data_IF_123869043201
#
_entry.id   IF_123869043201
#
_cell.length_a   1.000
_cell.length_b   1.000
_cell.length_c   1.000
_cell.angle_alpha   90.00
_cell.angle_beta   90.00
_cell.angle_gamma   90.00
#
_symmetry.space_group_name_H-M   'P 1'
#
loop_
_entity.id
_entity.type
_entity.pdbx_description
1 polymer ?
#
# COMPACT_ATOMS: atom_id res chain seq x y z
N UNK A 1 27.02 -44.87 32.95
CA UNK A 1 27.58 -45.27 32.56
C UNK A 1 27.22 -44.80 30.71
N UNK A 2 27.70 -43.94 29.85
CA UNK A 2 27.56 -43.77 28.39
C UNK A 2 26.99 -44.61 27.12
N UNK A 3 26.30 -43.91 27.12
CA UNK A 3 25.91 -43.43 25.27
C UNK A 3 25.05 -44.73 24.92
N UNK A 4 24.07 -43.99 23.70
CA UNK A 4 24.37 -43.12 22.79
C UNK A 4 23.00 -42.76 21.83
N UNK A 5 23.32 -41.38 21.50
CA UNK A 5 22.13 -40.45 20.90
C UNK A 5 22.49 -40.99 19.79
N UNK A 6 21.54 -41.64 18.89
CA UNK A 6 21.71 -41.68 17.30
C UNK A 6 21.61 -40.35 16.28
N UNK A 7 22.83 -39.34 16.66
CA UNK A 7 22.58 -38.10 15.63
C UNK A 7 22.68 -38.92 14.17
N UNK A 8 21.01 -39.06 13.43
CA UNK A 8 21.31 -38.74 12.17
C UNK A 8 21.86 -37.46 11.87
N UNK A 9 22.84 -37.44 11.46
CA UNK A 9 24.09 -36.55 10.63
C UNK A 9 23.71 -37.37 9.12
N UNK A 10 22.78 -36.78 8.34
CA UNK A 10 22.54 -36.79 7.39
C UNK A 10 23.74 -35.72 6.43
N UNK A 11 24.77 -37.25 6.07
CA UNK A 11 25.92 -36.59 4.87
C UNK A 11 25.70 -36.15 4.09
N UNK A 12 26.61 -34.77 4.10
CA UNK A 12 26.98 -34.59 2.74
C UNK A 12 26.07 -34.27 1.54
N UNK A 13 25.43 -33.61 1.13
CA UNK A 13 25.65 -33.38 -0.13
C UNK A 13 26.84 -32.63 -0.56
N UNK A 14 27.56 -33.12 -1.76
CA UNK A 14 28.30 -32.18 -1.85
C UNK A 14 28.60 -30.92 -2.33
N UNK A 15 28.94 -30.15 -1.51
CA UNK A 15 28.87 -28.73 -1.72
C UNK A 15 29.25 -28.28 -3.00
N UNK A 16 27.97 -27.89 -3.34
CA UNK A 16 27.77 -27.21 -5.20
C UNK A 16 28.88 -25.82 -5.52
N UNK A 17 29.65 -26.85 -6.48
CA UNK A 17 30.85 -25.66 -6.50
C UNK A 17 30.01 -24.52 -7.04
N UNK A 18 29.47 -23.11 -6.13
CA UNK A 18 29.19 -21.99 -6.61
C UNK A 18 30.27 -21.40 -7.96
N UNK A 19 31.55 -21.36 -7.37
CA UNK A 19 32.43 -20.50 -8.65
C UNK A 19 32.30 -20.68 -9.59
N UNK A 20 32.22 -22.70 -10.32
CA UNK A 20 31.53 -23.16 -11.18
C UNK A 20 30.08 -22.82 -12.06
N UNK A 21 29.20 -22.87 -11.08
CA UNK A 21 27.95 -22.08 -11.43
C UNK A 21 27.81 -21.08 -11.44
N UNK A 22 28.33 -19.54 -11.27
CA UNK A 22 28.47 -18.08 -10.72
C UNK A 22 28.54 -17.64 -12.69
N UNK A 23 29.36 -18.06 -13.13
CA UNK A 23 29.22 -18.28 -14.67
C UNK A 23 27.91 -17.97 -15.48
N UNK A 24 27.14 -19.26 -15.32
CA UNK A 24 26.28 -20.04 -15.68
C UNK A 24 24.83 -18.81 -15.52
N UNK A 25 25.00 -18.87 -13.64
CA UNK A 25 23.55 -17.77 -13.36
C UNK A 25 23.78 -17.07 -14.09
N UNK A 26 24.76 -16.05 -13.79
CA UNK A 26 25.18 -14.72 -14.82
C UNK A 26 24.29 -14.65 -16.21
N UNK A 27 25.12 -15.87 -17.01
CA UNK A 27 24.85 -15.63 -18.25
C UNK A 27 23.15 -15.84 -18.48
N UNK A 28 22.66 -16.24 -17.54
CA UNK A 28 21.11 -16.90 -17.33
C UNK A 28 20.56 -15.65 -17.28
N UNK A 29 20.73 -14.60 -16.29
CA UNK A 29 20.38 -13.57 -15.67
C UNK A 29 20.14 -12.58 -16.53
N UNK A 30 21.34 -12.64 -17.42
CA UNK A 30 22.09 -11.18 -18.60
C UNK A 30 20.58 -11.82 -19.93
N UNK A 31 20.42 -13.18 -20.35
CA UNK A 31 19.27 -13.72 -21.33
C UNK A 31 17.72 -13.11 -20.49
N UNK A 32 17.61 -12.77 -19.45
CA UNK A 32 16.43 -13.09 -19.29
C UNK A 32 16.20 -11.17 -19.12
N UNK A 33 17.51 -10.68 -18.75
CA UNK A 33 17.29 -9.13 -18.81
C UNK A 33 17.05 -8.39 -19.93
N UNK A 34 17.50 -9.16 -21.41
CA UNK A 34 16.93 -8.81 -22.65
C UNK A 34 15.54 -8.60 -23.21
N UNK A 35 15.01 -9.83 -21.90
CA UNK A 35 13.34 -9.61 -22.46
C UNK A 35 12.63 -8.57 -21.87
N UNK A 36 13.26 -7.59 -21.27
CA UNK A 36 13.13 -6.56 -21.08
C UNK A 36 13.27 -5.21 -21.04
N UNK A 37 12.22 -4.21 -21.42
CA UNK A 37 10.93 -4.26 -20.93
C UNK A 37 9.84 -4.92 -21.87
N UNK A 38 8.91 -5.71 -21.17
CA UNK A 38 8.14 -6.20 -21.74
C UNK A 38 6.55 -5.48 -22.42
N UNK A 39 7.17 -5.31 -23.60
CA UNK A 39 6.62 -4.02 -24.65
C UNK A 39 4.86 -4.15 -24.46
N UNK A 40 4.42 -5.19 -24.65
CA UNK A 40 3.04 -5.51 -24.75
C UNK A 40 2.42 -5.15 -23.63
N UNK A 41 2.83 -4.96 -22.78
CA UNK A 41 2.18 -4.66 -21.38
C UNK A 41 1.74 -3.16 -21.04
N UNK A 42 3.18 -2.41 -21.40
CA UNK A 42 3.08 -0.68 -21.59
C UNK A 42 2.10 -0.13 -21.71
N UNK A 43 1.00 -0.31 -22.63
CA UNK A 43 -0.71 0.33 -22.00
C UNK A 43 -1.09 -0.10 -21.08
N UNK A 44 -0.93 -1.02 -20.34
CA UNK A 44 -1.55 -1.37 -18.91
C UNK A 44 -0.52 -0.14 -17.61
N UNK A 45 0.35 -0.25 -17.47
CA UNK A 45 1.66 0.34 -17.23
C UNK A 45 0.98 1.85 -17.28
N UNK A 46 0.46 2.81 -18.33
CA UNK A 46 0.22 3.81 -18.46
C UNK A 46 -0.96 4.57 -17.88
N UNK A 47 -1.94 3.34 -18.00
CA UNK A 47 -3.22 2.84 -17.24
C UNK A 47 -3.05 3.33 -16.04
N UNK A 48 -2.14 2.57 -15.34
CA UNK A 48 -1.78 2.76 -13.55
C UNK A 48 -1.47 3.95 -13.39
N UNK A 49 -0.85 4.45 -14.09
CA UNK A 49 0.02 6.12 -13.72
C UNK A 49 -1.79 6.95 -13.93
N UNK A 50 -1.85 7.00 -14.96
CA UNK A 50 -3.41 7.40 -15.04
C UNK A 50 -4.30 7.54 -14.29
N UNK A 51 -4.92 6.55 -13.62
CA UNK A 51 -5.35 6.35 -12.15
C UNK A 51 -5.35 6.07 -11.33
N UNK A 52 -3.34 6.36 -11.18
CA UNK A 52 -3.17 7.01 -9.47
C UNK A 52 -3.25 8.59 -9.75
N UNK A 53 -2.83 9.01 -10.84
CA UNK A 53 -3.07 10.80 -10.81
C UNK A 53 -4.37 11.22 -10.47
N UNK A 54 -5.94 10.52 -11.41
CA UNK A 54 -6.94 10.62 -11.08
C UNK A 54 -7.59 10.93 -9.97
N UNK A 55 -6.91 9.15 -9.14
CA UNK A 55 -7.17 8.80 -7.42
C UNK A 55 -6.68 10.17 -6.83
N UNK A 56 -5.20 10.17 -6.83
CA UNK A 56 -4.81 11.47 -6.02
C UNK A 56 -5.55 12.86 -5.95
N UNK A 57 -6.40 13.21 -7.17
CA UNK A 57 -6.38 14.51 -7.70
C UNK A 57 -8.09 14.46 -7.14
N UNK A 58 -9.01 13.22 -7.23
CA UNK A 58 -10.05 12.80 -6.71
C UNK A 58 -9.88 13.01 -5.21
N UNK A 59 -9.20 12.06 -4.33
CA UNK A 59 -8.81 12.07 -2.75
C UNK A 59 -8.65 13.80 -2.51
N UNK A 60 -7.85 14.20 -2.70
CA UNK A 60 -7.52 15.80 -2.30
C UNK A 60 -8.46 16.66 -2.77
N UNK A 61 -9.41 16.57 -3.75
CA UNK A 61 -10.47 17.27 -3.85
C UNK A 61 -11.82 17.27 -3.01
N UNK A 62 -12.22 15.62 -2.46
CA UNK A 62 -12.99 14.72 -1.84
C UNK A 62 -12.82 15.18 -0.90
N UNK A 63 -11.85 14.89 0.06
CA UNK A 63 -11.25 15.38 1.57
C UNK A 63 -11.19 16.97 2.01
N UNK A 64 -11.48 17.65 1.26
CA UNK A 64 -11.85 19.33 1.06
C UNK A 64 -13.31 19.66 1.74
N UNK A 65 -14.15 18.63 1.56
CA UNK A 65 -15.93 18.44 1.58
C UNK A 65 -16.10 17.66 2.46
N UNK A 66 -15.17 16.37 2.71
CA UNK A 66 -15.56 15.42 3.33
C UNK A 66 -14.49 15.62 4.50
N UNK A 67 -14.91 15.55 5.93
CA UNK A 67 -13.90 15.55 6.70
C UNK A 67 -13.09 14.27 6.93
N UNK A 68 -12.23 14.12 6.88
CA UNK A 68 -11.05 13.19 7.27
C UNK A 68 -10.26 13.17 8.74
N UNK A 69 -10.19 12.53 9.75
CA UNK A 69 -10.29 12.40 10.85
C UNK A 69 -8.68 11.19 11.04
N UNK A 70 -7.51 11.54 11.31
CA UNK A 70 -6.42 10.98 11.46
C UNK A 70 -6.20 10.76 13.17
N UNK A 71 -5.84 10.09 13.73
CA UNK A 71 -5.28 9.60 15.09
C UNK A 71 -4.30 10.34 14.97
N UNK A 72 -4.09 10.79 16.03
CA UNK A 72 -2.48 11.78 16.46
C UNK A 72 -1.52 10.31 16.90
N UNK A 73 -2.41 9.51 17.81
CA UNK A 73 -1.41 8.23 18.14
C UNK A 73 -1.31 6.93 17.58
N UNK A 74 -1.66 6.55 16.59
CA UNK A 74 -2.35 5.28 16.06
C UNK A 74 -2.71 5.73 14.45
N UNK A 75 -2.37 4.37 13.49
CA UNK A 75 -2.71 4.56 12.14
C UNK A 75 -4.48 4.76 12.01
N UNK A 76 -5.26 4.91 12.93
CA UNK A 76 -6.29 4.94 13.06
C UNK A 76 -7.10 6.11 11.76
N UNK A 77 -7.95 5.42 11.43
CA UNK A 77 -8.30 7.29 10.54
C UNK A 77 -9.94 7.19 10.42
N UNK A 78 -10.70 7.86 10.70
CA UNK A 78 -12.14 7.73 10.40
C UNK A 78 -12.83 8.64 9.52
N UNK A 79 -13.49 9.09 8.63
CA UNK A 79 -14.34 10.06 7.70
C UNK A 79 -15.68 9.62 8.39
N UNK A 80 -15.98 11.24 8.58
CA UNK A 80 -17.24 11.62 8.90
C UNK A 80 -17.33 12.84 9.79
N UNK A 81 -18.62 13.53 9.59
CA UNK A 81 -18.48 14.73 11.03
C UNK A 81 -17.79 14.47 12.11
N UNK A 82 -17.44 13.87 12.61
CA UNK A 82 -16.21 14.01 13.84
C UNK A 82 -16.08 12.75 14.16
N UNK A 83 -14.95 12.53 14.78
CA UNK A 83 -14.35 11.15 15.18
C UNK A 83 -14.60 10.23 15.69
N UNK A 84 -15.24 8.39 15.92
CA UNK A 84 -15.52 7.82 16.43
C UNK A 84 -14.93 7.69 17.85
N UNK A 85 -15.87 7.16 18.77
CA UNK A 85 -15.78 6.91 20.50
C UNK A 85 -15.22 5.80 20.58
N UNK A 86 -15.25 4.39 19.45
CA UNK A 86 -15.01 2.91 19.82
C UNK A 86 -12.97 3.49 20.69
N UNK A 87 -13.08 3.01 21.59
CA UNK A 87 -11.62 2.42 22.35
C UNK A 87 -10.67 1.34 22.01
N UNK A 88 -10.25 1.88 20.63
CA UNK A 88 -9.17 1.02 19.98
C UNK A 88 -8.30 1.78 20.03
N UNK A 89 -7.99 2.74 20.26
CA UNK A 89 -6.58 3.43 20.60
C UNK A 89 -5.44 3.03 21.63
N UNK A 90 -4.22 2.49 20.60
CA UNK A 90 -3.18 1.93 21.04
C UNK A 90 -1.94 2.67 21.52
N UNK A 91 -2.64 4.26 21.72
CA UNK A 91 -1.51 4.83 22.10
C UNK A 91 -0.11 5.20 21.69
N UNK A 92 0.48 6.39 21.95
CA UNK A 92 1.63 6.07 21.93
C UNK A 92 2.69 4.76 22.58
N UNK A 93 3.88 4.68 22.38
CA UNK A 93 4.33 3.40 23.08
C UNK A 93 4.21 3.52 24.51
N UNK A 94 3.91 2.28 25.24
CA UNK A 94 4.07 2.49 27.34
C UNK A 94 2.51 3.11 27.63
N UNK A 95 1.56 3.74 26.93
CA UNK A 95 0.52 3.77 27.66
C UNK A 95 -0.57 2.82 27.70
N UNK A 96 -1.74 3.17 28.86
CA UNK A 96 -3.04 1.95 28.71
C UNK A 96 -3.74 1.86 27.21
N UNK A 97 -4.14 0.35 27.13
CA UNK A 97 -4.50 -0.08 26.16
C UNK A 97 -6.05 0.52 26.07
N UNK A 98 -6.86 0.12 24.89
CA UNK A 98 -8.49 0.72 24.84
C UNK A 98 -8.49 2.01 25.36
N UNK A 99 -8.13 3.41 24.44
CA UNK A 99 -9.02 4.40 25.06
C UNK A 99 -9.39 4.92 23.26
N UNK A 100 -10.22 5.96 23.63
CA UNK A 100 -10.59 7.20 22.82
C UNK A 100 -9.46 7.73 21.93
N UNK A 101 -9.77 8.07 20.64
CA UNK A 101 -8.69 8.71 19.63
C UNK A 101 -8.74 10.47 20.14
N UNK A 102 -7.57 10.59 19.73
CA UNK A 102 -7.27 11.91 19.60
C UNK A 102 -7.25 12.04 18.24
N UNK A 103 -8.26 12.92 17.46
CA UNK A 103 -8.57 13.04 16.31
C UNK A 103 -7.61 14.52 16.24
N UNK A 104 -7.21 14.42 14.90
CA UNK A 104 -6.79 15.64 13.92
C UNK A 104 -7.31 15.70 12.87
N UNK A 105 -7.18 16.36 11.90
CA UNK A 105 -7.75 16.67 10.03
C UNK A 105 -6.25 15.55 9.47
N UNK A 106 -7.29 14.74 8.77
CA UNK A 106 -6.17 13.96 8.27
C UNK A 106 -6.22 14.03 6.61
N UNK A 107 -4.92 14.17 5.94
CA UNK A 107 -4.33 14.13 4.66
C UNK A 107 -4.28 12.93 4.18
N UNK A 108 -3.98 13.30 2.50
CA UNK A 108 -4.20 12.43 2.19
C UNK A 108 -3.82 11.23 1.96
N UNK A 109 -2.03 11.53 2.72
CA UNK A 109 -1.53 10.39 3.12
C UNK A 109 -1.92 9.04 4.13
N UNK A 110 -2.93 9.52 4.92
CA UNK A 110 -4.31 9.16 5.92
C UNK A 110 -5.25 7.89 5.07
N UNK A 111 -5.73 8.79 3.87
CA UNK A 111 -6.45 7.77 2.80
C UNK A 111 -6.13 6.96 1.70
N UNK A 112 -4.81 7.31 1.37
CA UNK A 112 -3.84 6.78 0.49
C UNK A 112 -2.51 6.32 0.99
N UNK A 113 -2.37 5.54 1.33
CA UNK A 113 -0.86 5.15 2.21
C UNK A 113 0.23 5.04 1.04
N UNK A 114 1.14 5.90 1.31
CA UNK A 114 2.48 6.11 0.56
C UNK A 114 3.30 4.82 0.83
N UNK A 115 3.38 4.17 -0.67
CA UNK A 115 4.50 3.23 -0.49
C UNK A 115 5.45 3.35 -1.59
N UNK A 116 6.90 3.28 -1.00
CA UNK A 116 8.42 3.84 -1.75
C UNK A 116 9.36 2.58 -1.80
N UNK A 117 9.71 2.56 -2.97
CA UNK A 117 10.79 1.73 -3.09
C UNK A 117 12.36 2.53 -3.94
N UNK A 118 13.30 1.80 -3.84
CA UNK A 118 14.61 1.93 -4.39
C UNK A 118 14.10 2.29 -5.82
N UNK A 119 14.40 3.61 -6.58
CA UNK A 119 14.79 3.45 -8.15
C UNK A 119 15.28 2.86 -8.73
N UNK A 120 15.56 1.91 -9.66
CA UNK A 120 16.37 0.79 -10.36
C UNK A 120 16.31 1.77 -11.71
N UNK A 121 17.89 1.06 -12.19
CA UNK A 121 18.53 1.86 -13.51
C UNK A 121 17.10 1.18 -14.75
N UNK A 122 17.32 -0.17 -14.02
CA UNK A 122 16.86 -1.85 -15.01
C UNK A 122 16.39 -3.20 -14.09
N UNK A 123 15.69 -3.88 -14.49
CA UNK A 123 14.79 -4.66 -13.64
C UNK A 123 15.76 -5.81 -12.80
N UNK A 124 16.96 -6.05 -13.72
CA UNK A 124 18.40 -7.32 -13.40
C UNK A 124 19.55 -6.03 -13.17
N UNK A 125 19.77 -5.57 -12.61
CA UNK A 125 20.52 -5.02 -11.84
C UNK A 125 21.54 -5.54 -10.49
N UNK A 126 22.65 -5.02 -10.20
CA UNK A 126 23.19 -5.25 -8.87
C UNK A 126 22.34 -5.19 -7.62
N UNK A 127 22.60 -5.94 -6.75
CA UNK A 127 21.61 -5.75 -5.48
C UNK A 127 22.43 -4.72 -4.72
N UNK A 128 21.46 -3.53 -4.84
CA UNK A 128 21.90 -2.72 -3.80
C UNK A 128 22.27 -2.93 -2.44
N UNK A 129 23.55 -2.47 -2.11
CA UNK A 129 23.78 -2.67 -0.66
C UNK A 129 23.70 -1.39 0.76
N UNK A 130 24.02 -1.79 1.78
CA UNK A 130 23.12 -0.82 2.56
C UNK A 130 24.36 0.46 2.71
N UNK A 131 25.07 0.41 2.09
CA UNK A 131 25.78 1.99 1.83
C UNK A 131 25.60 2.82 0.91
N UNK A 132 24.75 1.57 -0.26
CA UNK A 132 24.89 2.40 -1.35
C UNK A 132 23.27 3.13 -1.23
N UNK A 133 22.89 2.78 -0.04
CA UNK A 133 20.95 3.18 -0.29
C UNK A 133 20.90 4.93 0.18
N UNK A 134 21.72 5.79 0.01
CA UNK A 134 21.65 7.16 -0.56
C UNK A 134 22.29 7.81 -1.27
N UNK A 135 22.79 6.53 -2.17
CA UNK A 135 23.04 6.88 -3.59
C UNK A 135 22.34 6.37 -4.79
N UNK A 136 21.10 5.54 -4.11
CA UNK A 136 19.87 5.82 -4.86
C UNK A 136 17.99 5.98 -4.25
N UNK A 137 17.80 7.37 -5.17
CA UNK A 137 16.51 7.74 -4.94
C UNK A 137 15.98 7.03 -4.44
N UNK A 138 14.70 7.27 -3.50
CA UNK A 138 13.70 6.56 -3.17
C UNK A 138 12.34 7.05 -4.24
N UNK A 139 11.45 6.63 -5.13
CA UNK A 139 10.24 7.07 -5.70
C UNK A 139 9.00 6.02 -5.27
N UNK A 140 7.82 6.37 -5.45
CA UNK A 140 6.60 5.70 -5.34
C UNK A 140 6.66 4.01 -5.88
N UNK A 141 6.37 3.43 -5.09
CA UNK A 141 6.66 1.78 -5.72
C UNK A 141 5.31 1.59 -6.96
N UNK A 142 4.65 1.78 -6.58
CA UNK A 142 3.63 1.71 -8.25
C UNK A 142 4.36 2.81 -9.61
N UNK A 143 5.22 3.77 -8.58
CA UNK A 143 5.68 4.34 -10.25
C UNK A 143 6.91 3.54 -10.85
N UNK A 144 7.57 2.96 -10.01
CA UNK A 144 8.82 2.27 -10.44
C UNK A 144 8.11 1.11 -11.13
N UNK A 145 6.93 0.25 -10.98
CA UNK A 145 6.55 -0.76 -11.35
C UNK A 145 6.36 -0.32 -12.70
N UNK A 146 5.84 1.16 -13.12
CA UNK A 146 5.74 1.34 -14.09
C UNK A 146 6.77 1.72 -15.05
N UNK A 147 7.69 2.32 -14.62
CA UNK A 147 9.03 2.74 -15.16
C UNK A 147 9.86 1.29 -16.06
N UNK A 148 9.92 0.14 -14.31
CA UNK A 148 10.46 -1.09 -14.97
C UNK A 148 9.81 -1.53 -15.92
N UNK A 149 8.54 -1.33 -16.46
CA UNK A 149 7.87 -1.93 -17.51
C UNK A 149 7.57 -0.92 -18.56
N UNK A 150 8.43 -0.07 -18.96
CA UNK A 150 9.06 0.81 -19.93
C UNK A 150 8.23 2.15 -20.09
N UNK A 151 7.61 2.78 -18.80
CA UNK A 151 7.28 3.77 -19.19
C UNK A 151 8.51 5.08 -18.79
N UNK A 152 8.46 5.78 -20.03
CA UNK A 152 8.96 7.08 -20.04
C UNK A 152 9.12 8.04 -18.69
N UNK A 153 10.53 8.42 -18.40
CA UNK A 153 10.69 8.65 -16.95
C UNK A 153 10.31 10.39 -17.25
N UNK A 154 10.15 10.78 -18.89
CA UNK A 154 9.54 11.89 -18.68
C UNK A 154 7.63 12.53 -18.63
N UNK A 155 7.39 11.09 -18.44
CA UNK A 155 5.95 10.97 -18.58
C UNK A 155 5.21 11.89 -17.00
N UNK A 156 4.39 12.72 -17.90
CA UNK A 156 3.65 13.90 -16.77
C UNK A 156 2.78 13.08 -15.82
N UNK A 157 2.46 11.74 -15.83
CA UNK A 157 1.46 11.11 -15.41
C UNK A 157 2.43 10.45 -13.82
N UNK A 158 3.54 10.62 -14.32
CA UNK A 158 4.85 10.20 -13.25
C UNK A 158 4.81 11.24 -11.65
N UNK A 159 4.66 12.33 -12.10
CA UNK A 159 4.55 13.53 -11.00
C UNK A 159 3.16 13.57 -11.12
N UNK A 160 2.63 13.73 -9.16
CA UNK A 160 1.58 13.76 -9.05
C UNK A 160 1.77 15.61 -9.14
N UNK A 161 0.94 16.59 -10.14
CA UNK A 161 1.28 18.31 -10.14
C UNK A 161 0.73 18.88 -8.78
N UNK A 162 1.64 19.75 -8.10
CA UNK A 162 1.21 20.18 -6.89
C UNK A 162 -0.21 20.53 -6.66
N UNK A 163 -1.04 20.37 -5.96
CA UNK A 163 -2.30 20.69 -5.80
C UNK A 163 -2.18 21.68 -5.96
N UNK A 164 -2.91 23.07 -6.60
CA UNK A 164 -3.19 24.43 -6.44
C UNK A 164 -4.54 24.64 -5.50
N UNK A 165 -3.86 25.28 -4.58
CA UNK A 165 -4.65 25.96 -3.47
C UNK A 165 -5.02 27.19 -3.61
N UNK A 166 -5.05 27.53 -5.03
CA UNK A 166 -5.71 28.39 -5.31
C UNK A 166 -6.99 28.59 -5.50
N UNK A 167 -7.90 27.57 -5.92
CA UNK A 167 -9.26 27.39 -6.37
C UNK A 167 -10.29 27.83 -4.80
N UNK A 168 -11.24 28.85 -4.94
CA UNK A 168 -11.63 29.39 -4.24
C UNK A 168 -12.85 28.15 -3.67
N UNK A 169 -13.35 28.49 -1.96
CA UNK A 169 -14.13 27.65 -1.35
C UNK A 169 -15.01 27.79 -1.58
N UNK A 170 -15.53 27.26 -3.36
CA UNK A 170 -16.80 27.42 -3.76
C UNK A 170 -17.41 26.00 -3.25
N UNK A 171 -18.77 26.18 -3.01
CA UNK A 171 -19.13 25.09 -2.24
C UNK A 171 -19.89 23.95 -3.77
N UNK A 172 -18.87 23.10 -3.97
CA UNK A 172 -18.90 21.81 -4.55
C UNK A 172 -21.30 21.75 -4.47
N UNK A 173 -21.46 21.70 -5.74
CA UNK A 173 -22.80 21.22 -5.26
C UNK A 173 -22.75 19.50 -5.41
N UNK A 174 -24.16 18.73 -4.52
CA UNK A 174 -23.65 17.58 -4.15
C UNK A 174 -23.71 16.98 -5.70
N UNK A 175 -24.33 16.97 -6.85
CA UNK A 175 -23.91 16.52 -8.09
C UNK A 175 -22.52 16.54 -8.42
N UNK A 176 -21.50 17.06 -8.42
CA UNK A 176 -20.85 17.67 -8.51
C UNK A 176 -19.57 16.36 -7.63
N UNK A 177 -20.05 16.83 -6.10
CA UNK A 177 -19.25 15.62 -5.36
C UNK A 177 -19.45 14.21 -5.45
N UNK A 178 -20.74 14.00 -6.36
CA UNK A 178 -21.28 12.64 -6.68
C UNK A 178 -20.35 12.05 -8.08
N UNK A 179 -20.42 12.94 -8.77
CA UNK A 179 -19.51 12.90 -10.33
C UNK A 179 -17.92 12.67 -9.75
N UNK A 180 -17.09 13.43 -8.71
CA UNK A 180 -15.56 13.50 -8.28
C UNK A 180 -15.62 12.21 -7.46
N UNK A 181 -16.51 11.54 -6.63
CA UNK A 181 -16.39 11.04 -6.26
C UNK A 181 -16.34 8.92 -6.74
N UNK A 182 -17.91 8.98 -7.82
CA UNK A 182 -17.57 7.41 -8.84
C UNK A 182 -16.41 7.93 -9.68
N UNK A 183 -15.61 8.91 -10.23
CA UNK A 183 -14.29 8.69 -10.86
C UNK A 183 -12.93 8.62 -10.16
N UNK A 184 -13.48 8.77 -8.97
CA UNK A 184 -12.45 8.55 -7.79
C UNK A 184 -12.42 7.34 -7.75
N UNK A 185 -13.82 6.42 -7.23
CA UNK A 185 -13.98 5.10 -7.09
C UNK A 185 -13.40 4.40 -8.08
N UNK A 186 -13.75 4.53 -9.93
CA UNK A 186 -13.14 3.78 -10.34
C UNK A 186 -11.75 4.04 -10.81
N UNK A 187 -11.28 5.43 -10.74
CA UNK A 187 -9.62 5.36 -10.30
C UNK A 187 -8.94 4.30 -9.66
N UNK A 188 -9.53 4.31 -8.48
CA UNK A 188 -8.75 3.40 -6.93
C UNK A 188 -8.97 2.17 -7.55
N UNK A 189 -10.06 1.31 -8.37
CA UNK A 189 -10.18 0.19 -9.35
C UNK A 189 -9.50 0.17 -10.33
N UNK A 190 -9.43 1.02 -10.93
CA UNK A 190 -8.28 0.28 -12.08
C UNK A 190 -6.89 0.46 -11.24
N UNK A 191 -6.84 1.39 -10.78
CA UNK A 191 -4.72 1.59 -10.07
C UNK A 191 -4.98 -0.18 -9.61
N UNK A 192 -5.33 -0.36 -8.87
CA UNK A 192 -5.67 -1.88 -8.21
C UNK A 192 -5.56 -3.13 -9.09
N UNK A 193 -6.39 -2.99 -10.31
CA UNK A 193 -5.98 -3.67 -11.14
C UNK A 193 -5.39 -3.73 -11.92
N UNK A 194 -4.81 -2.65 -12.06
CA UNK A 194 -3.46 -2.76 -13.39
C UNK A 194 -2.11 -2.93 -12.67
N UNK A 195 -2.20 -2.17 -11.39
CA UNK A 195 -0.93 -3.08 -10.30
C UNK A 195 -1.06 -4.91 -10.53
N UNK A 196 -2.32 -5.38 -10.09
CA UNK A 196 -2.11 -7.00 -10.52
C UNK A 196 -1.67 -7.45 -11.53
N UNK A 197 -2.58 -6.94 -12.61
CA UNK A 197 -1.74 -7.04 -13.97
C UNK A 197 -0.36 -6.85 -14.57
N UNK A 198 0.15 -5.85 -13.74
CA UNK A 198 1.54 -5.20 -13.80
C UNK A 198 2.82 -6.57 -12.91
N UNK A 199 2.04 -7.07 -11.79
CA UNK A 199 2.78 -8.11 -10.61
C UNK A 199 2.78 -9.29 -11.43
N UNK A 200 2.00 -9.58 -12.08
CA UNK A 200 2.13 -11.17 -12.93
C UNK A 200 3.10 -10.72 -14.39
N UNK A 201 3.48 -9.87 -14.37
CA UNK A 201 4.64 -9.78 -15.36
C UNK A 201 6.38 -9.49 -15.07
N UNK A 202 6.25 -8.46 -13.93
CA UNK A 202 7.20 -7.85 -13.67
C UNK A 202 7.42 -8.03 -11.90
N UNK A 203 8.52 -8.81 -11.93
CA UNK A 203 8.72 -9.38 -10.01
C UNK A 203 9.19 -7.92 -9.07
N UNK A 204 8.59 -7.97 -7.70
CA UNK A 204 8.31 -7.20 -6.59
C UNK A 204 8.15 -7.86 -5.83
N UNK A 205 9.12 -7.33 -4.63
CA UNK A 205 9.51 -8.01 -3.03
C UNK A 205 8.52 -6.98 -2.30
N UNK A 206 8.27 -7.57 -1.03
CA UNK A 206 7.99 -7.20 -0.17
C UNK A 206 8.45 -7.72 1.55
N UNK A 207 8.76 -6.37 2.53
CA UNK A 207 9.41 -7.31 3.72
C UNK A 207 8.00 -8.26 4.13
N UNK A 208 8.04 -9.04 4.72
CA UNK A 208 7.72 -9.58 5.48
C UNK A 208 6.86 -9.18 6.51
N UNK A 209 7.50 -8.14 7.64
CA UNK A 209 7.65 -7.44 8.79
C UNK A 209 7.36 -5.87 9.07
N UNK A 210 8.02 -5.53 7.20
CA UNK A 210 8.01 -3.85 7.15
C UNK A 210 7.40 -3.66 6.39
N UNK A 211 7.02 -2.28 5.42
CA UNK A 211 6.60 -1.36 4.98
C UNK A 211 7.34 -1.61 3.64
N UNK A 212 8.42 -2.23 3.38
CA UNK A 212 9.64 -1.91 2.54
C UNK A 212 9.15 -2.60 1.24
N UNK A 213 9.25 -1.90 0.23
CA UNK A 213 9.30 -2.59 -1.15
C UNK A 213 10.39 -2.66 -2.49
N UNK A 214 10.26 -2.97 -2.98
CA UNK A 214 11.68 -3.78 -4.20
C UNK A 214 10.82 -4.27 -5.18
N UNK A 215 11.07 -3.09 -6.04
CA UNK A 215 10.18 -3.97 -7.81
C UNK A 215 11.80 -4.89 -8.47
N UNK A 216 12.05 -5.75 -8.15
CA UNK A 216 12.70 -6.84 -8.86
C UNK A 216 12.67 -8.07 -8.55
N UNK A 217 13.91 -8.99 -8.57
CA UNK A 217 13.68 -10.69 -8.67
C UNK A 217 14.29 -10.40 -6.63
N UNK A 218 14.48 -9.94 -6.38
CA UNK A 218 15.69 -9.87 -5.53
C UNK A 218 15.51 -9.70 -4.09
N UNK A 219 15.05 -8.40 -4.22
CA UNK A 219 15.29 -7.37 -3.22
C UNK A 219 16.51 -6.47 -2.76
N UNK A 220 16.64 -5.54 -2.10
CA UNK A 220 17.53 -5.23 -1.83
C UNK A 220 18.25 -5.78 -0.78
N UNK A 221 20.17 -5.52 -0.06
CA UNK A 221 20.46 -5.84 1.01
C UNK A 221 20.47 -4.60 2.30
N UNK A 222 20.03 -3.59 1.87
CA UNK A 222 19.75 -2.40 2.70
C UNK A 222 19.22 -2.45 4.36
N UNK A 223 20.27 -2.49 5.25
CA UNK A 223 19.66 -3.12 6.50
C UNK A 223 18.38 -2.16 7.32
N UNK A 224 17.27 -1.61 7.20
CA UNK A 224 16.59 -0.46 7.14
C UNK A 224 15.43 -1.29 7.97
N UNK A 225 15.20 -2.36 7.85
CA UNK A 225 14.19 -2.76 8.72
C UNK A 225 13.93 -2.57 9.96
N UNK A 226 13.20 -1.62 10.75
CA UNK A 226 12.99 -1.30 11.94
C UNK A 226 12.77 -2.31 12.75
N UNK A 227 11.80 -3.76 12.58
CA UNK A 227 11.18 -4.80 13.45
C UNK A 227 12.78 -5.25 14.03
N UNK A 228 14.10 -5.43 13.46
CA UNK A 228 14.60 -5.90 13.83
C UNK A 228 16.21 -5.56 14.00
N UNK A 229 15.85 -4.48 14.07
CA UNK A 229 17.36 -3.02 14.41
C UNK A 229 18.01 -3.73 15.45
N UNK A 230 17.55 -4.11 16.43
CA UNK A 230 17.94 -4.73 17.60
C UNK A 230 18.46 -6.25 18.27
N UNK A 231 17.71 -6.55 16.88
CA UNK A 231 17.85 -8.21 17.03
C UNK A 231 19.19 -8.53 16.03
N UNK A 232 19.61 -9.93 15.95
CA UNK A 232 20.81 -10.76 15.50
C UNK A 232 20.64 -10.02 13.87
N UNK A 233 19.76 -9.76 13.42
CA UNK A 233 19.29 -9.96 11.98
C UNK A 233 19.88 -8.60 11.43
N UNK A 234 20.03 -7.27 12.30
CA UNK A 234 20.31 -6.43 12.31
C UNK A 234 19.94 -5.39 11.02
N UNK A 235 18.34 -5.41 11.43
CA UNK A 235 17.73 -4.73 10.54
C UNK A 235 18.06 -5.12 8.94
N UNK A 236 17.70 -6.27 8.57
CA UNK A 236 17.66 -6.86 7.33
C UNK A 236 16.14 -7.16 7.10
N UNK A 237 16.17 -7.16 5.51
CA UNK A 237 14.52 -7.37 5.15
C UNK A 237 14.32 -8.76 5.08
N UNK A 238 12.72 -9.09 4.87
CA UNK A 238 12.99 -10.50 4.77
C UNK A 238 11.73 -10.75 3.64
N UNK A 239 12.26 -11.19 2.76
CA UNK A 239 11.57 -10.98 1.16
C UNK A 239 10.62 -11.60 1.23
N UNK A 240 9.31 -11.98 0.47
CA UNK A 240 8.59 -12.28 -0.16
C UNK A 240 8.04 -11.67 -1.45
N UNK A 241 7.53 -12.30 -2.24
CA UNK A 241 6.44 -11.74 -3.14
C UNK A 241 5.63 -10.75 -3.03
N UNK A 242 5.97 -9.80 -3.52
CA UNK A 242 4.46 -8.10 -3.33
C UNK A 242 2.88 -8.95 -4.08
N UNK A 243 2.46 -8.20 -3.54
CA UNK A 243 1.17 -8.48 -3.93
C UNK A 243 0.21 -7.31 -3.99
N UNK A 244 -0.59 -6.86 -4.89
CA UNK A 244 -1.52 -5.57 -4.69
C UNK A 244 -1.50 -4.85 -3.50
N UNK A 245 -1.48 -5.58 -2.68
CA UNK A 245 -2.16 -4.84 -0.89
C UNK A 245 -0.68 -4.19 -0.49
N UNK A 246 0.44 -5.10 -1.29
CA UNK A 246 1.33 -4.55 -0.24
C UNK A 246 2.16 -3.14 -1.35
N UNK A 247 1.60 -2.99 -2.83
CA UNK A 247 2.06 -1.47 -3.43
C UNK A 247 0.89 -0.61 -3.11
N UNK A 248 0.02 -0.93 -3.37
CA UNK A 248 -1.56 -0.30 -3.04
C UNK A 248 -2.08 -0.52 -1.52
N UNK A 249 -1.85 -0.04 -0.68
CA UNK A 249 -2.59 -0.84 0.71
C UNK A 249 -3.94 -0.23 0.75
N UNK A 250 -5.17 -0.71 1.14
CA UNK A 250 -6.22 -0.41 1.26
C UNK A 250 -6.17 0.07 2.64
N UNK A 251 -6.21 1.39 3.37
CA UNK A 251 -6.47 1.73 4.59
C UNK A 251 -7.48 1.12 5.02
N UNK A 252 -8.30 0.73 6.52
CA UNK A 252 -8.92 0.01 6.74
C UNK A 252 -9.59 1.42 7.81
N UNK A 253 -11.05 1.72 7.48
CA UNK A 253 -11.82 2.40 8.49
C UNK A 253 -12.99 1.81 8.95
N UNK A 254 -13.46 2.25 10.29
CA UNK A 254 -14.84 2.06 10.44
C UNK A 254 -15.76 2.66 9.51
N UNK A 255 -16.68 1.89 8.88
CA UNK A 255 -18.31 2.56 8.22
C UNK A 255 -18.97 2.66 8.90
N UNK A 256 -19.44 3.98 9.02
CA UNK A 256 -20.93 3.82 9.69
C UNK A 256 -22.32 3.76 8.55
N UNK A 257 -23.30 3.10 8.70
CA UNK A 257 -24.54 2.85 7.80
C UNK A 257 -25.53 3.64 8.04
N UNK A 258 -26.02 3.50 7.35
CA UNK A 258 -27.53 4.15 7.64
C UNK A 258 -28.39 4.09 8.79
N UNK A 259 -28.12 2.86 9.47
CA UNK A 259 -28.92 2.15 10.81
C UNK A 259 -28.09 2.86 11.73
N UNK A 260 -26.85 3.20 11.97
CA UNK A 260 -25.63 2.95 12.55
C UNK A 260 -25.80 4.60 13.40
N UNK A 261 -25.67 4.51 14.82
CA UNK A 261 -25.88 5.98 15.31
C UNK A 261 -24.47 7.02 14.73
N UNK A 262 -25.12 8.57 14.79
CA UNK A 262 -24.05 9.48 14.20
C UNK A 262 -22.44 8.94 14.48
N UNK A 263 -22.85 8.81 15.78
CA UNK A 263 -21.19 8.68 16.98
C UNK A 263 -20.67 7.02 16.82
N UNK A 264 -20.10 6.40 16.29
CA UNK A 264 -19.67 4.98 16.79
C UNK A 264 -19.21 5.01 17.87
N UNK A 265 -19.79 3.90 18.76
CA UNK A 265 -19.42 3.48 20.00
C UNK A 265 -19.26 1.89 20.20
N UNK A 266 -18.31 1.76 21.40
CA UNK A 266 -18.00 0.45 21.97
C UNK A 266 -18.81 -1.12 21.66
N UNK A 267 -20.31 -0.67 21.95
CA UNK A 267 -21.57 -1.22 22.20
C UNK A 267 -21.98 -2.14 20.80
N UNK A 268 -21.88 -1.22 19.75
CA UNK A 268 -22.11 -1.62 18.27
C UNK A 268 -20.79 -1.91 17.83
N UNK A 269 -19.79 -2.09 18.04
CA UNK A 269 -18.63 -2.45 17.53
C UNK A 269 -18.54 -3.92 16.44
N UNK A 270 -19.03 -4.74 17.12
CA UNK A 270 -19.46 -5.72 16.39
C UNK A 270 -20.39 -5.71 15.07
N UNK A 271 -21.24 -5.17 15.11
CA UNK A 271 -21.82 -5.09 14.09
C UNK A 271 -21.90 -3.75 12.99
N UNK A 272 -20.68 -2.56 13.06
CA UNK A 272 -20.43 -1.99 12.04
C UNK A 272 -19.60 -2.64 11.20
N UNK A 273 -19.98 -1.65 9.95
CA UNK A 273 -18.69 -2.43 8.74
C UNK A 273 -17.57 -1.64 8.59
N UNK A 274 -16.64 -2.13 7.95
CA UNK A 274 -15.11 -1.46 7.64
C UNK A 274 -15.41 -0.90 6.24
N UNK A 275 -14.59 -0.53 5.44
CA UNK A 275 -13.95 -0.11 4.06
C UNK A 275 -12.72 0.14 4.02
N UNK A 276 -12.16 0.11 2.82
CA UNK A 276 -11.26 0.75 2.19
C UNK A 276 -11.67 2.77 2.79
N UNK A 277 -10.30 3.50 3.01
CA UNK A 277 -10.52 5.05 3.03
C UNK A 277 -11.20 5.66 2.09
N UNK A 278 -10.48 5.32 0.82
CA UNK A 278 -11.02 5.60 -0.54
C UNK A 278 -11.95 5.73 -0.67
N UNK A 279 -12.95 3.76 -0.60
CA UNK A 279 -14.31 3.42 -0.88
C UNK A 279 -15.17 4.28 -0.18
N UNK A 280 -14.89 4.36 1.40
CA UNK A 280 -16.15 5.05 2.32
C UNK A 280 -15.93 6.62 2.39
N UNK A 281 -14.73 7.01 2.09
CA UNK A 281 -15.01 8.42 1.32
C UNK A 281 -15.78 8.81 0.22
N UNK A 282 -15.73 8.49 -0.89
CA UNK A 282 -16.36 7.84 -2.33
C UNK A 282 -17.84 7.76 -2.06
N UNK A 283 -18.26 7.15 -1.14
CA UNK A 283 -18.96 6.61 -0.79
C UNK A 283 -20.20 7.30 0.03
N UNK A 284 -19.50 8.23 1.20
CA UNK A 284 -19.94 9.92 1.60
C UNK A 284 -20.06 10.67 0.39
N UNK A 285 -19.38 10.63 -0.68
CA UNK A 285 -19.52 11.80 -2.07
C UNK A 285 -20.59 11.19 -2.50
N UNK A 286 -21.29 10.59 -2.39
CA UNK A 286 -22.65 9.88 -3.20
C UNK A 286 -22.12 8.79 -4.44
N UNK A 287 -21.01 8.59 -4.43
CA UNK A 287 -21.09 7.41 -5.02
C UNK A 287 -21.13 5.81 -4.82
N UNK A 288 -21.90 5.28 -6.24
CA UNK A 288 -22.56 3.95 -5.95
C UNK A 288 -21.33 2.89 -6.10
N UNK A 289 -20.98 2.32 -4.32
CA UNK A 289 -20.07 1.31 -4.30
C UNK A 289 -20.40 0.00 -4.87
N UNK A 290 -19.60 -0.75 -5.51
CA UNK A 290 -19.22 -2.52 -6.48
C UNK A 290 -20.10 -3.16 -4.93
N UNK A 291 -20.63 -4.31 -5.49
CA UNK A 291 -20.59 -5.18 -4.56
C UNK A 291 -19.69 -6.24 -4.08
N UNK A 292 -18.70 -6.16 -4.46
CA UNK A 292 -17.40 -6.95 -3.72
C UNK A 292 -17.27 -5.82 -2.12
N UNK A 293 -17.35 -4.51 -2.32
CA UNK A 293 -17.21 -4.24 -0.44
C UNK A 293 -18.45 -3.97 0.26
N UNK A 294 -19.38 -4.74 -0.21
CA UNK A 294 -20.85 -4.69 0.62
C UNK A 294 -20.98 -5.68 1.92
N UNK A 295 -20.58 -6.48 1.92
CA UNK A 295 -20.07 -7.66 2.74
C UNK A 295 -18.44 -6.89 3.81
N UNK A 296 -17.80 -6.42 3.69
CA UNK A 296 -16.76 -5.56 4.56
C UNK A 296 -17.68 -4.23 5.40
N UNK A 297 -18.52 -3.98 4.55
CA UNK A 297 -19.34 -2.49 4.89
C UNK A 297 -20.74 -2.85 5.14
N UNK A 298 -20.74 -4.06 5.52
CA UNK A 298 -22.10 -4.78 6.02
C UNK A 298 -23.08 -3.87 5.49
N UNK A 299 -23.50 -3.70 4.23
CA UNK A 299 -24.96 -3.04 4.11
C UNK A 299 -26.17 -3.27 4.54
N UNK A 300 -26.38 -4.67 4.50
CA UNK A 300 -27.39 -5.77 5.10
C UNK A 300 -27.03 -6.24 6.45
N UNK A 301 -26.37 -6.17 7.32
CA UNK A 301 -26.13 -6.51 8.50
C UNK A 301 -26.50 -5.97 9.51
N UNK A 302 -26.97 -6.67 10.55
CA UNK A 302 -27.92 -6.80 11.29
C UNK A 302 -27.87 -5.33 12.25
N UNK A 303 -28.48 -4.96 12.62
CA UNK A 303 -28.54 -3.98 14.10
C UNK A 303 -27.93 -4.27 15.43
N UNK A 304 -27.31 -3.61 16.22
CA UNK A 304 -26.43 -3.47 17.05
C UNK A 304 -27.95 -3.74 18.05
N UNK A 305 -27.79 -4.51 19.07
CA UNK A 305 -29.26 -4.76 19.83
C UNK A 305 -29.57 -2.89 20.94
N UNK A 306 -30.48 -3.15 20.95
CA UNK A 306 -30.88 -1.49 21.96
C UNK A 306 -30.21 -1.93 23.24
#
# INVERSE_FOLDING_TARGET
MLRALRNYSTNSRRAMDLRKLRPLILKRIEHRARDYPVKPILPVAREVLRARTALYSGVSTLIRHIPVWACKYCPEVYIGEGGHLIQTCHGYRRHGKKKVHEWVNGSIDDVIVPVECFHLQKMFQNIIKHQERFDHQRVPAVVELCLQAGVDSNDPSIVIAPFDNADDHRSLSEDNLRLIGRQTLDAWEKLRSGVHKLLFVYPARVCKHCCEVHVGPSGHKARTCGVFKYESWHGTHFWKKAGVDDMVPPKRVWHRRRQDPPILVDKGRNYYGHAPAVVDLCSKAGALVPSTYFTMMKIDGLTAPV
#
